data_IF_788252041594
#
_entry.id   IF_788252041594
#
_cell.length_a   1.000
_cell.length_b   1.000
_cell.length_c   1.000
_cell.angle_alpha   90.00
_cell.angle_beta   90.00
_cell.angle_gamma   90.00
#
_symmetry.space_group_name_H-M   'P 1'
#
loop_
_entity.id
_entity.type
_entity.pdbx_description
1 polymer ?
#
# COMPACT_ATOMS: atom_id res chain seq x y z
N UNK A 1 -11.89 -60.42 -37.03
CA UNK A 1 -12.16 -60.76 -35.40
C UNK A 1 -12.08 -59.76 -34.42
N UNK A 2 -13.22 -58.99 -33.86
CA UNK A 2 -13.23 -58.16 -33.07
C UNK A 2 -13.46 -58.43 -31.97
N UNK A 3 -12.21 -57.67 -30.70
CA UNK A 3 -12.32 -57.83 -29.45
C UNK A 3 -12.58 -57.52 -28.47
N UNK A 4 -13.94 -57.56 -27.76
CA UNK A 4 -14.78 -56.93 -27.31
C UNK A 4 -14.03 -56.35 -25.67
N UNK A 5 -14.13 -54.90 -26.05
CA UNK A 5 -13.86 -54.39 -24.47
C UNK A 5 -14.95 -53.76 -24.35
N UNK A 6 -15.57 -54.57 -23.41
CA UNK A 6 -16.31 -54.88 -22.39
C UNK A 6 -15.73 -55.45 -20.85
N UNK A 7 -15.16 -54.06 -19.52
CA UNK A 7 -15.14 -54.35 -18.51
C UNK A 7 -13.83 -53.15 -18.37
N UNK A 8 -14.70 -51.97 -17.63
CA UNK A 8 -13.91 -51.12 -16.76
C UNK A 8 -15.11 -50.25 -16.48
N UNK A 9 -16.36 -50.58 -15.91
CA UNK A 9 -17.56 -49.96 -15.64
C UNK A 9 -18.15 -50.40 -14.54
N UNK A 10 -17.55 -50.88 -13.54
CA UNK A 10 -17.82 -51.86 -12.37
C UNK A 10 -17.43 -51.73 -10.83
N UNK A 11 -16.79 -50.89 -10.58
CA UNK A 11 -15.88 -50.09 -9.61
C UNK A 11 -15.95 -48.48 -9.49
N UNK A 12 -17.09 -48.08 -9.50
CA UNK A 12 -17.69 -46.48 -8.76
C UNK A 12 -18.24 -46.16 -7.95
N UNK A 13 -18.16 -47.12 -6.65
CA UNK A 13 -19.18 -46.89 -5.73
C UNK A 13 -19.76 -45.45 -5.87
N UNK A 14 -21.00 -45.52 -5.08
CA UNK A 14 -21.84 -44.17 -5.27
C UNK A 14 -21.31 -43.35 -4.48
N UNK A 15 -20.97 -43.74 -2.95
CA UNK A 15 -20.84 -42.95 -1.99
C UNK A 15 -19.55 -41.97 -2.16
N UNK A 16 -18.56 -42.26 -3.19
CA UNK A 16 -17.32 -41.77 -3.96
C UNK A 16 -17.66 -40.57 -4.46
N UNK A 17 -19.08 -40.47 -5.58
CA UNK A 17 -19.08 -39.42 -6.06
C UNK A 17 -19.80 -38.10 -5.36
N UNK A 18 -20.82 -39.00 -4.45
CA UNK A 18 -21.68 -37.80 -3.63
C UNK A 18 -20.09 -37.35 -2.97
N UNK A 19 -19.53 -37.64 -2.30
CA UNK A 19 -18.48 -36.67 -1.64
C UNK A 19 -17.59 -36.03 -2.04
N UNK A 20 -17.25 -36.53 -3.38
CA UNK A 20 -16.27 -35.12 -4.50
C UNK A 20 -17.62 -34.18 -4.74
N UNK A 21 -18.75 -34.75 -5.09
CA UNK A 21 -19.99 -33.64 -4.98
C UNK A 21 -20.04 -32.76 -4.16
N UNK A 22 -20.10 -32.66 -2.92
CA UNK A 22 -20.15 -32.72 -1.66
C UNK A 22 -19.00 -31.64 -1.15
N UNK A 23 -17.80 -31.87 -1.54
CA UNK A 23 -16.47 -31.27 -1.58
C UNK A 23 -16.35 -29.94 -2.66
N UNK A 24 -17.08 -30.48 -3.79
CA UNK A 24 -17.15 -29.38 -4.66
C UNK A 24 -18.10 -28.12 -4.27
N UNK A 25 -18.85 -28.53 -3.81
CA UNK A 25 -20.16 -27.51 -3.23
C UNK A 25 -19.45 -26.60 -2.75
N UNK A 26 -18.76 -27.11 -1.31
CA UNK A 26 -17.82 -26.51 -0.61
C UNK A 26 -16.64 -25.29 -0.67
N UNK A 27 -16.30 -25.91 -2.09
CA UNK A 27 -14.98 -24.60 -2.53
C UNK A 27 -16.13 -23.70 -3.32
N UNK A 28 -17.40 -23.62 -3.49
CA UNK A 28 -17.88 -22.29 -4.25
C UNK A 28 -18.40 -21.87 -3.43
N UNK A 29 -18.29 -21.67 -2.09
CA UNK A 29 -19.44 -21.17 -1.00
C UNK A 29 -18.00 -19.75 -0.52
N UNK A 30 -16.86 -20.07 -0.75
CA UNK A 30 -15.58 -18.86 -0.37
C UNK A 30 -15.67 -17.66 -1.21
N UNK A 31 -16.06 -18.15 -2.28
CA UNK A 31 -16.04 -17.11 -3.37
C UNK A 31 -16.72 -15.87 -3.28
N UNK A 32 -18.62 -16.01 -2.27
CA UNK A 32 -19.47 -15.45 -2.20
C UNK A 32 -19.39 -14.21 -1.19
N UNK A 33 -18.46 -13.78 -0.32
CA UNK A 33 -19.22 -12.89 0.34
C UNK A 33 -18.21 -11.67 -0.26
N UNK A 34 -16.47 -11.85 -0.69
CA UNK A 34 -15.75 -10.91 -1.17
C UNK A 34 -16.49 -10.04 -2.80
N UNK A 35 -17.21 -11.12 -3.28
CA UNK A 35 -17.98 -10.01 -4.23
C UNK A 35 -19.32 -9.29 -4.04
N UNK A 36 -20.06 -9.75 -3.16
CA UNK A 36 -21.22 -9.27 -2.56
C UNK A 36 -20.35 -7.64 -1.57
N UNK A 37 -19.31 -7.53 -1.54
CA UNK A 37 -18.85 -6.50 -0.64
C UNK A 37 -18.40 -5.56 -1.80
N UNK A 38 -17.64 -6.30 -2.77
CA UNK A 38 -17.49 -4.99 -4.31
C UNK A 38 -18.50 -4.96 -4.89
N UNK A 39 -18.94 -5.72 -4.63
CA UNK A 39 -20.58 -4.85 -5.39
C UNK A 39 -21.25 -3.63 -4.81
N UNK A 40 -21.45 -3.88 -3.17
CA UNK A 40 -21.89 -2.56 -2.28
C UNK A 40 -21.22 -1.68 -2.14
N UNK A 41 -19.89 -1.85 -2.64
CA UNK A 41 -18.27 -0.58 -2.80
C UNK A 41 -19.11 -0.09 -4.40
N UNK A 42 -18.96 -1.00 -5.39
CA UNK A 42 -19.32 -0.17 -6.66
C UNK A 42 -20.58 0.80 -6.68
N UNK A 43 -21.22 1.01 -5.65
CA UNK A 43 -22.23 1.49 -5.92
C UNK A 43 -22.50 2.70 -5.22
N UNK A 44 -21.43 2.85 -4.29
CA UNK A 44 -20.94 3.98 -3.91
C UNK A 44 -20.77 5.02 -4.63
N UNK A 45 -21.48 6.20 -3.94
CA UNK A 45 -21.30 7.91 -5.04
C UNK A 45 -20.30 8.66 -4.08
N UNK A 46 -19.31 9.09 -4.70
CA UNK A 46 -18.44 10.00 -4.28
C UNK A 46 -18.39 11.08 -5.36
N UNK A 47 -18.04 11.90 -4.85
CA UNK A 47 -17.16 13.25 -5.96
C UNK A 47 -15.70 13.23 -6.13
N UNK A 48 -15.20 12.65 -6.72
CA UNK A 48 -13.62 13.25 -6.50
C UNK A 48 -13.49 13.92 -8.11
N UNK A 49 -12.78 14.97 -7.28
CA UNK A 49 -12.01 16.39 -8.28
C UNK A 49 -10.59 16.03 -7.99
N UNK A 50 -10.54 16.35 -9.60
CA UNK A 50 -8.36 15.91 -9.72
C UNK A 50 -8.04 17.37 -10.32
N UNK A 51 -7.40 18.47 -10.18
CA UNK A 51 -6.79 19.37 -10.79
C UNK A 51 -5.67 18.95 -11.14
N UNK A 52 -4.88 18.42 -12.14
CA UNK A 52 -3.85 18.38 -13.10
C UNK A 52 -2.73 20.25 -12.89
N UNK A 53 -2.22 20.43 -11.67
CA UNK A 53 -1.39 21.72 -11.08
C UNK A 53 -0.23 21.67 -11.89
N UNK A 54 0.26 20.26 -11.86
CA UNK A 54 1.59 20.21 -12.98
C UNK A 54 1.37 20.59 -14.19
N UNK A 55 0.61 20.05 -14.90
CA UNK A 55 -0.04 20.62 -16.21
C UNK A 55 -0.13 21.93 -16.63
N UNK A 56 -1.20 22.99 -15.70
CA UNK A 56 -1.37 24.25 -15.38
C UNK A 56 -0.04 24.82 -15.20
N UNK A 57 0.43 24.81 -14.26
CA UNK A 57 2.43 25.28 -14.03
C UNK A 57 3.03 24.98 -15.13
N UNK A 58 3.14 24.17 -15.55
CA UNK A 58 4.47 24.02 -16.70
C UNK A 58 3.68 24.11 -17.99
N UNK A 59 2.48 24.61 -18.50
CA UNK A 59 1.61 25.66 -19.54
C UNK A 59 1.80 27.10 -18.88
N UNK A 60 2.13 27.40 -17.57
CA UNK A 60 1.65 29.19 -17.33
C UNK A 60 2.43 29.92 -17.98
N UNK A 61 2.50 30.93 -18.58
CA UNK A 61 3.31 32.41 -18.24
C UNK A 61 3.59 33.16 -17.05
N UNK A 62 4.74 33.78 -17.07
CA UNK A 62 4.50 34.90 -15.99
C UNK A 62 3.25 35.96 -15.61
N UNK A 63 2.28 35.97 -16.73
CA UNK A 63 0.53 36.69 -15.95
C UNK A 63 0.23 35.89 -15.66
N UNK A 64 0.24 34.12 -15.58
CA UNK A 64 -0.54 33.69 -15.15
C UNK A 64 -0.35 33.39 -13.50
N UNK A 65 0.53 33.66 -13.34
CA UNK A 65 0.90 33.67 -11.63
C UNK A 65 0.06 34.25 -10.71
N UNK A 66 -0.47 35.18 -10.60
CA UNK A 66 -1.43 35.61 -10.19
C UNK A 66 -2.55 34.92 -10.16
N UNK A 67 -3.35 34.44 -10.87
CA UNK A 67 -4.44 33.57 -11.15
C UNK A 67 -4.26 32.04 -10.29
N UNK A 68 -2.58 31.34 -10.34
CA UNK A 68 -2.66 30.17 -9.90
C UNK A 68 -2.57 30.54 -8.35
N UNK A 69 -2.38 31.23 -7.83
CA UNK A 69 -2.24 31.99 -6.35
C UNK A 69 -3.30 32.24 -6.48
N UNK A 70 -4.08 32.24 -6.86
CA UNK A 70 -5.97 32.46 -6.25
C UNK A 70 -6.70 31.53 -6.40
N UNK A 71 -6.22 30.45 -7.61
CA UNK A 71 -6.93 29.31 -7.31
C UNK A 71 -6.25 27.85 -6.34
N UNK A 72 -4.79 28.39 -5.90
CA UNK A 72 -4.18 27.47 -5.40
C UNK A 72 -3.19 27.79 -4.31
N UNK A 73 -3.68 28.51 -3.51
CA UNK A 73 -3.01 29.88 -2.43
C UNK A 73 -2.05 29.11 -1.42
N UNK A 74 -2.98 27.28 -1.04
CA UNK A 74 -1.80 26.00 -0.40
C UNK A 74 -0.46 26.35 -0.96
N UNK A 75 -0.62 25.79 -2.46
CA UNK A 75 0.87 25.99 -3.26
C UNK A 75 1.67 27.35 -3.27
N UNK A 76 1.56 28.46 -2.90
CA UNK A 76 2.24 29.39 -3.29
C UNK A 76 2.11 30.33 -1.32
N UNK A 77 3.08 29.94 -1.40
CA UNK A 77 3.40 30.58 0.21
C UNK A 77 3.86 31.81 0.32
N UNK A 78 3.31 32.77 1.44
CA UNK A 78 3.20 34.38 0.69
C UNK A 78 4.54 35.14 0.75
N UNK A 79 5.45 34.33 1.96
CA UNK A 79 6.58 35.09 2.04
C UNK A 79 7.27 34.81 0.85
N UNK A 80 7.27 34.03 -0.57
CA UNK A 80 7.88 34.19 -1.51
C UNK A 80 7.12 34.92 -3.00
N UNK A 81 7.80 35.76 -2.86
CA UNK A 81 7.21 36.69 -4.36
C UNK A 81 7.15 36.21 -5.30
N UNK A 82 6.50 36.82 -6.34
CA UNK A 82 5.90 36.51 -7.47
C UNK A 82 6.95 35.99 -8.82
N UNK A 83 8.32 37.03 -8.38
CA UNK A 83 9.37 36.97 -8.86
C UNK A 83 10.08 34.95 -9.20
N UNK A 84 9.66 34.19 -7.81
CA UNK A 84 10.51 32.97 -7.35
C UNK A 84 9.88 32.44 -8.12
N UNK A 85 8.63 32.44 -8.49
CA UNK A 85 7.37 31.39 -9.40
C UNK A 85 8.05 32.02 -10.70
N UNK A 86 7.85 33.00 -11.09
CA UNK A 86 8.47 33.00 -12.75
C UNK A 86 9.55 32.70 -13.06
N UNK A 87 11.12 32.88 -11.79
CA UNK A 87 11.85 32.25 -12.49
C UNK A 87 11.79 30.62 -12.80
N UNK A 88 11.02 29.89 -11.75
CA UNK A 88 10.52 28.18 -12.07
C UNK A 88 10.02 27.80 -12.95
N UNK A 89 8.98 29.05 -14.00
CA UNK A 89 8.69 28.31 -14.98
C UNK A 89 9.63 28.70 -16.09
N UNK A 90 10.77 29.03 -15.73
CA UNK A 90 11.74 28.77 -16.78
C UNK A 90 13.15 28.12 -16.45
N UNK A 91 13.09 27.64 -15.16
CA UNK A 91 14.28 26.86 -14.44
C UNK A 91 14.21 25.65 -15.82
N UNK A 92 15.44 25.34 -16.25
CA UNK A 92 15.64 24.18 -17.13
C UNK A 92 15.63 22.70 -16.79
N UNK A 93 15.57 22.76 -15.07
CA UNK A 93 15.42 21.21 -14.23
C UNK A 93 13.83 21.63 -14.61
N UNK A 94 12.81 22.35 -14.04
CA UNK A 94 11.63 22.49 -13.45
C UNK A 94 11.13 21.92 -14.92
N UNK A 95 11.46 22.56 -15.90
CA UNK A 95 10.83 22.67 -17.39
C UNK A 95 11.30 20.75 -17.66
N UNK A 96 12.11 20.42 -17.57
CA UNK A 96 12.37 18.87 -18.00
C UNK A 96 11.60 17.98 -17.07
N UNK A 97 11.61 18.16 -15.94
CA UNK A 97 10.53 17.41 -15.02
C UNK A 97 9.41 17.34 -15.34
N UNK A 98 8.79 18.39 -15.52
CA UNK A 98 7.57 18.79 -15.84
C UNK A 98 7.11 17.70 -17.37
N UNK A 99 8.09 17.77 -17.97
CA UNK A 99 8.00 16.80 -19.53
C UNK A 99 7.97 15.50 -19.27
N UNK A 100 8.90 15.06 -18.40
CA UNK A 100 9.37 13.61 -17.93
C UNK A 100 7.46 12.84 -17.07
N UNK A 101 7.22 13.98 -16.41
CA UNK A 101 5.62 13.89 -15.71
C UNK A 101 4.99 13.66 -16.57
N UNK A 102 4.66 14.32 -18.22
CA UNK A 102 4.14 14.76 -18.62
C UNK A 102 4.20 13.14 -19.61
N UNK A 103 5.52 12.80 -19.75
CA UNK A 103 5.55 11.58 -20.42
C UNK A 103 4.51 10.50 -19.64
N UNK A 104 4.83 10.11 -18.09
CA UNK A 104 4.45 8.84 -17.37
C UNK A 104 3.32 8.57 -17.39
N UNK A 105 2.51 10.36 -16.53
CA UNK A 105 1.18 10.46 -16.30
C UNK A 105 0.00 10.51 -17.71
N UNK A 106 0.66 11.27 -18.68
CA UNK A 106 -0.16 11.52 -19.64
C UNK A 106 -1.21 11.93 -19.25
N UNK A 107 -2.36 11.51 -19.97
CA UNK A 107 -4.06 11.69 -19.52
C UNK A 107 -4.39 11.66 -18.10
N UNK A 108 -3.44 10.48 -16.99
CA UNK A 108 -3.94 10.34 -15.77
C UNK A 108 -5.59 9.62 -15.81
N UNK A 109 -5.72 8.96 -16.85
CA UNK A 109 -7.09 8.39 -16.36
C UNK A 109 -6.82 7.11 -15.82
N UNK A 110 -6.25 6.30 -15.58
CA UNK A 110 -5.81 4.99 -15.21
C UNK A 110 -5.32 5.42 -13.48
N UNK A 111 -4.59 6.63 -13.12
CA UNK A 111 -4.59 6.99 -11.71
C UNK A 111 -5.81 7.43 -10.83
N UNK A 112 -6.68 8.10 -12.16
CA UNK A 112 -8.21 8.58 -11.72
C UNK A 112 -8.73 7.84 -11.62
N UNK A 113 -9.18 6.37 -11.91
CA UNK A 113 -9.70 5.50 -11.72
C UNK A 113 -9.20 4.82 -10.42
N UNK A 114 -8.23 4.45 -10.26
CA UNK A 114 -7.61 4.13 -9.03
C UNK A 114 -7.81 4.51 -7.78
N UNK A 115 -7.76 5.76 -7.79
CA UNK A 115 -7.97 7.35 -6.55
C UNK A 115 -9.58 6.61 -6.57
N UNK A 116 -10.46 6.93 -7.74
CA UNK A 116 -11.91 7.06 -7.87
C UNK A 116 -11.86 5.27 -6.65
N UNK A 117 -11.61 3.81 -6.80
CA UNK A 117 -11.62 2.87 -6.54
C UNK A 117 -11.27 2.87 -4.86
N UNK A 118 -9.76 3.23 -4.76
CA UNK A 118 -9.39 3.63 -3.31
C UNK A 118 -10.61 4.67 -2.57
N UNK A 119 -10.73 5.14 -2.95
CA UNK A 119 -11.74 6.54 -2.34
C UNK A 119 -13.34 6.02 -2.08
N UNK A 120 -13.97 5.22 -2.72
CA UNK A 120 -15.08 4.40 -2.76
C UNK A 120 -15.04 3.23 -1.47
N UNK A 121 -13.89 2.80 -1.73
CA UNK A 121 -13.62 1.60 -0.49
C UNK A 121 -13.37 2.43 1.06
N UNK A 122 -12.27 3.28 0.69
CA UNK A 122 -12.47 4.61 2.17
C UNK A 122 -14.04 5.08 2.66
N UNK A 123 -15.00 5.51 1.79
CA UNK A 123 -16.06 5.53 1.95
C UNK A 123 -17.09 4.78 2.85
N UNK A 124 -17.13 3.29 1.85
CA UNK A 124 -17.65 2.21 2.55
C UNK A 124 -17.23 2.43 4.05
N UNK A 125 -15.93 1.65 3.99
CA UNK A 125 -15.20 1.35 5.62
C UNK A 125 -15.69 2.13 6.62
N UNK A 126 -15.49 3.73 6.12
CA UNK A 126 -15.49 5.14 6.53
C UNK A 126 -16.18 5.84 6.25
N UNK A 127 -17.53 5.37 6.68
CA UNK A 127 -18.32 6.57 5.76
C UNK A 127 -18.64 8.69 6.15
N UNK A 128 -17.85 8.63 7.59
CA UNK A 128 -17.88 9.86 8.23
C UNK A 128 -16.87 10.48 7.09
N UNK A 129 -15.66 9.80 6.38
CA UNK A 129 -14.52 10.61 5.78
C UNK A 129 -14.91 11.21 4.55
N UNK A 130 -14.93 12.50 4.72
CA UNK A 130 -14.71 13.44 3.26
C UNK A 130 -13.55 12.79 2.64
N UNK A 131 -13.90 13.69 1.05
CA UNK A 131 -13.35 12.86 -0.20
C UNK A 131 -12.67 14.16 -0.18
N UNK A 132 -11.31 14.15 -0.56
CA UNK A 132 -10.55 15.24 -0.83
C UNK A 132 -10.51 15.59 -2.11
N UNK A 133 -10.42 16.77 -2.37
CA UNK A 133 -9.93 17.33 -3.42
C UNK A 133 -8.04 17.60 -4.03
N UNK A 134 -7.90 16.24 -5.05
CA UNK A 134 -6.33 15.57 -5.57
C UNK A 134 -6.10 16.89 -6.44
N UNK A 135 -4.80 17.58 -6.27
CA UNK A 135 -3.69 18.24 -6.32
C UNK A 135 -2.30 17.33 -6.79
N UNK A 136 -2.32 17.40 -8.41
CA UNK A 136 -1.08 16.59 -8.42
C UNK A 136 -0.37 18.14 -8.88
N UNK A 137 1.34 17.72 -8.65
CA UNK A 137 2.34 19.05 -8.55
C UNK A 137 3.83 18.03 -8.90
N UNK A 138 4.53 18.53 -9.37
CA UNK A 138 6.11 18.42 -8.99
C UNK A 138 6.68 19.41 -7.92
N UNK A 139 7.36 18.44 -6.81
CA UNK A 139 7.61 18.67 -5.68
C UNK A 139 9.68 18.87 -5.23
N UNK A 140 10.06 18.85 -6.67
CA UNK A 140 11.62 19.01 -6.91
C UNK A 140 12.24 17.45 -6.23
N UNK A 141 11.26 16.43 -6.45
CA UNK A 141 11.48 15.05 -6.07
C UNK A 141 11.70 14.66 -4.26
N UNK A 142 10.96 15.44 -3.73
CA UNK A 142 10.66 15.52 -2.38
C UNK A 142 10.21 14.56 -1.81
N UNK A 143 10.86 13.39 -2.38
CA UNK A 143 9.85 11.90 -1.84
C UNK A 143 9.43 11.62 -0.53
N UNK A 144 9.79 12.31 0.69
CA UNK A 144 9.32 12.12 1.91
C UNK A 144 8.21 12.82 2.09
N UNK A 145 8.15 14.01 0.79
CA UNK A 145 6.56 14.66 1.10
C UNK A 145 5.39 14.35 -0.38
N UNK A 146 5.98 13.27 -0.84
CA UNK A 146 5.22 12.87 -2.34
C UNK A 146 3.63 12.66 -1.85
N UNK A 147 3.12 12.46 -0.70
CA UNK A 147 1.63 12.71 -0.91
C UNK A 147 1.44 13.21 0.60
N UNK A 148 0.82 14.36 0.62
CA UNK A 148 -0.15 15.01 1.45
C UNK A 148 -1.10 15.26 1.84
N UNK A 149 -2.05 14.43 2.95
CA UNK A 149 -3.11 14.27 2.70
C UNK A 149 -3.35 15.02 4.13
N UNK A 150 -4.97 16.60 4.06
CA UNK A 150 -5.22 16.95 4.39
C UNK A 150 -6.59 16.21 4.64
N UNK A 151 -7.43 17.26 5.39
CA UNK A 151 -9.19 16.99 5.37
C UNK A 151 -9.68 17.02 4.43
N UNK A 152 -9.70 17.70 3.30
CA UNK A 152 -10.51 17.94 2.36
C UNK A 152 -9.30 18.37 0.91
N UNK A 153 -8.14 18.31 1.01
CA UNK A 153 -6.95 18.47 0.14
C UNK A 153 -6.11 17.35 0.34
N UNK A 154 -5.94 16.59 -1.30
CA UNK A 154 -4.67 15.77 -1.43
C UNK A 154 -3.78 16.13 -2.13
N UNK A 155 -2.50 16.10 -2.10
CA UNK A 155 -1.73 16.56 -3.18
C UNK A 155 -0.80 15.63 -3.05
N UNK A 156 -0.37 15.55 -4.16
CA UNK A 156 0.75 13.74 -4.79
C UNK A 156 1.82 14.53 -5.99
N UNK A 157 2.87 14.28 -5.34
CA UNK A 157 4.21 14.81 -6.29
C UNK A 157 4.59 13.61 -7.22
N UNK A 158 3.83 14.00 -8.43
CA UNK A 158 4.08 13.14 -9.77
C UNK A 158 5.57 12.95 -10.04
N UNK A 159 6.40 14.09 -9.76
CA UNK A 159 7.79 13.55 -10.42
C UNK A 159 8.84 12.86 -9.36
N UNK A 160 7.95 11.57 -7.69
CA UNK A 160 8.31 11.31 -7.33
C UNK A 160 7.99 9.37 -7.44
N UNK A 161 7.21 9.27 -9.13
CA UNK A 161 6.72 8.54 -9.24
C UNK A 161 7.09 7.76 -10.75
N UNK A 162 8.60 8.06 -11.17
CA UNK A 162 9.05 8.11 -12.77
C UNK A 162 9.28 6.80 -12.61
N UNK A 163 9.71 5.82 -11.98
CA UNK A 163 10.22 4.61 -12.32
C UNK A 163 11.80 4.87 -11.70
N UNK A 164 11.56 3.50 -10.72
CA UNK A 164 13.36 3.85 -10.24
C UNK A 164 14.45 3.70 -10.71
N UNK A 165 14.80 4.17 -11.73
CA UNK A 165 16.25 3.93 -12.70
C UNK A 165 15.71 5.20 -12.97
N UNK A 166 15.06 6.00 -13.12
CA UNK A 166 14.98 7.29 -13.93
C UNK A 166 16.22 8.08 -12.95
N UNK A 167 16.72 9.16 -14.38
CA UNK A 167 17.83 9.60 -13.76
C UNK A 167 17.86 11.07 -13.04
N UNK A 168 16.39 12.00 -12.18
CA UNK A 168 16.39 12.46 -11.15
C UNK A 168 16.47 12.09 -10.36
N UNK A 169 16.42 10.44 -10.10
CA UNK A 169 16.69 9.92 -8.74
C UNK A 169 18.15 9.34 -8.71
N UNK A 170 19.50 9.60 -9.90
CA UNK A 170 20.85 9.45 -9.40
C UNK A 170 21.15 9.84 -8.63
N UNK A 171 22.26 8.92 -7.85
CA UNK A 171 22.64 9.29 -6.54
C UNK A 171 21.74 8.84 -5.23
N UNK A 172 20.62 8.70 -5.68
CA UNK A 172 19.61 8.26 -4.50
C UNK A 172 20.11 6.99 -3.58
N UNK A 173 19.77 6.02 -2.90
CA UNK A 173 20.19 5.25 -2.39
C UNK A 173 19.28 4.22 -2.90
N UNK A 174 19.35 2.71 -3.49
CA UNK A 174 18.66 2.14 -3.97
C UNK A 174 17.25 1.66 -3.38
N UNK A 175 17.32 1.56 -2.01
CA UNK A 175 16.09 0.94 -1.50
C UNK A 175 15.19 2.28 -1.10
N UNK A 176 15.39 3.47 -1.79
CA UNK A 176 14.64 4.71 -2.12
C UNK A 176 13.94 4.54 -2.97
N UNK A 177 14.59 4.66 -4.23
CA UNK A 177 14.91 4.75 -5.36
C UNK A 177 13.65 4.02 -6.16
N UNK A 178 13.88 2.52 -5.76
CA UNK A 178 13.00 1.70 -5.85
C UNK A 178 11.71 1.67 -5.02
N UNK A 179 11.48 2.44 -4.50
CA UNK A 179 9.71 3.27 -4.17
C UNK A 179 9.12 4.09 -4.95
N UNK A 180 9.77 4.88 -5.82
CA UNK A 180 9.25 6.00 -6.58
C UNK A 180 8.96 5.15 -8.25
N UNK A 181 8.17 4.65 -8.37
CA UNK A 181 7.11 4.17 -9.53
C UNK A 181 5.83 4.21 -9.15
N UNK A 182 5.47 5.01 -10.22
CA UNK A 182 4.11 5.17 -10.65
C UNK A 182 3.04 4.07 -9.52
N UNK A 183 3.39 2.72 -9.86
CA UNK A 183 2.85 1.33 -9.14
C UNK A 183 2.14 1.35 -7.74
N UNK A 184 3.25 2.36 -6.79
CA UNK A 184 3.08 2.39 -5.58
C UNK A 184 2.17 3.76 -5.43
N UNK A 185 1.69 4.56 -6.22
CA UNK A 185 0.99 5.86 -5.91
C UNK A 185 0.03 5.59 -5.24
N UNK A 186 -1.29 4.82 -5.63
CA UNK A 186 -2.51 4.82 -5.13
C UNK A 186 -2.18 3.72 -3.54
N UNK A 187 -1.05 3.16 -3.42
CA UNK A 187 -0.82 2.12 -2.00
C UNK A 187 -0.07 3.53 -1.12
N UNK A 188 0.87 4.88 -1.96
CA UNK A 188 1.25 5.67 -0.80
C UNK A 188 0.15 6.52 -0.13
N UNK A 189 -0.96 6.51 -1.10
CA UNK A 189 -2.33 7.45 -0.07
C UNK A 189 -3.17 6.68 0.53
N UNK A 190 -3.37 5.48 0.40
CA UNK A 190 -4.09 4.63 1.19
C UNK A 190 -2.88 4.41 2.37
N UNK A 191 -1.63 4.32 2.56
CA UNK A 191 -0.56 4.69 3.38
C UNK A 191 -1.14 5.78 4.51
N UNK A 192 -0.90 7.24 3.42
CA UNK A 192 -1.68 8.64 4.12
C UNK A 192 -2.70 8.32 4.87
N UNK A 193 -4.19 7.94 4.21
CA UNK A 193 -5.27 7.70 4.94
C UNK A 193 -5.08 6.50 6.24
N UNK A 194 -4.26 5.65 5.94
CA UNK A 194 -4.27 4.54 7.15
C UNK A 194 -3.34 5.60 8.71
N UNK A 195 -2.40 5.92 8.28
CA UNK A 195 -1.84 7.29 9.55
C UNK A 195 -2.65 7.42 9.94
N UNK A 196 -3.72 8.79 8.92
CA UNK A 196 -4.87 9.65 9.95
C UNK A 196 -6.01 8.47 10.61
N UNK A 197 -6.24 7.46 10.12
CA UNK A 197 -7.12 6.63 11.45
C UNK A 197 -6.68 5.91 12.45
N UNK A 198 -5.17 5.55 12.03
CA UNK A 198 -4.18 4.86 13.03
C UNK A 198 -3.96 5.31 13.91
N UNK A 199 -4.09 5.18 15.66
CA UNK A 199 -3.44 5.60 16.13
C UNK A 199 -1.64 4.93 16.79
N UNK A 200 -0.78 5.80 16.72
CA UNK A 200 0.15 5.25 17.10
C UNK A 200 0.71 4.47 18.42
N UNK A 201 0.82 3.28 19.14
CA UNK A 201 0.56 2.45 20.27
C UNK A 201 1.74 3.53 21.56
N UNK A 202 0.76 2.89 22.40
CA UNK A 202 1.26 3.68 23.72
C UNK A 202 1.96 2.62 24.28
N UNK A 203 2.38 1.57 23.94
CA UNK A 203 2.64 0.25 24.38
C UNK A 203 4.05 0.08 23.12
N UNK A 204 5.33 0.26 23.95
CA UNK A 204 6.64 0.41 23.21
C UNK A 204 7.04 -0.81 22.98
N UNK A 205 6.45 -2.17 22.55
CA UNK A 205 6.91 -3.58 22.64
C UNK A 205 7.27 -3.29 20.88
N UNK A 206 8.18 -4.27 20.58
CA UNK A 206 8.44 -4.63 19.14
C UNK A 206 6.92 -4.55 18.52
N UNK A 207 6.61 -6.07 19.26
CA UNK A 207 5.18 -6.46 18.75
C UNK A 207 3.91 -5.27 18.53
N UNK A 208 4.19 -4.17 19.55
CA UNK A 208 2.78 -3.35 19.53
C UNK A 208 3.42 -2.58 17.90
N UNK A 209 4.44 -2.00 17.61
CA UNK A 209 5.27 -1.40 16.60
C UNK A 209 4.99 -2.50 15.18
N UNK A 210 5.02 -3.73 15.30
CA UNK A 210 4.64 -4.78 13.99
C UNK A 210 3.01 -4.67 13.89
N UNK A 211 2.32 -4.67 14.76
CA UNK A 211 1.18 -4.72 14.72
C UNK A 211 0.57 -3.75 14.44
N UNK A 212 1.19 -2.42 14.43
CA UNK A 212 0.59 -1.26 14.26
C UNK A 212 1.00 -1.05 12.35
N UNK A 213 2.38 -1.05 11.69
CA UNK A 213 2.49 -1.50 10.65
C UNK A 213 1.25 -2.42 9.85
N UNK A 214 1.23 -3.78 10.80
CA UNK A 214 0.25 -4.49 9.59
C UNK A 214 -1.01 -4.42 9.57
N UNK A 215 -1.48 -3.44 10.67
CA UNK A 215 -2.71 -2.91 10.30
C UNK A 215 -2.63 -1.96 9.36
N UNK A 216 -1.70 -0.79 9.16
CA UNK A 216 -1.54 -0.06 7.78
C UNK A 216 -1.79 -1.15 6.38
N UNK A 217 -0.83 -1.97 6.41
CA UNK A 217 -0.87 -3.10 5.47
C UNK A 217 -2.29 -3.66 5.76
N UNK A 218 -2.95 -4.02 6.25
CA UNK A 218 -3.94 -4.98 6.30
C UNK A 218 -5.39 -3.64 5.72
N UNK A 219 -5.37 -2.60 6.46
CA UNK A 219 -6.23 -1.18 5.76
C UNK A 219 -5.92 -1.44 4.01
N UNK A 220 -5.07 -1.87 3.51
CA UNK A 220 -4.72 -1.60 2.42
C UNK A 220 -5.06 -2.95 1.62
N UNK A 221 -5.69 -4.12 2.32
CA UNK A 221 -5.76 -5.16 1.65
C UNK A 221 -7.29 -4.95 1.73
N UNK A 222 -7.98 -4.21 2.21
CA UNK A 222 -9.58 -3.38 2.20
C UNK A 222 -9.44 -2.43 1.75
N UNK A 223 -8.67 -1.59 1.13
CA UNK A 223 -8.64 -0.53 0.35
C UNK A 223 -8.20 0.10 -0.88
N UNK A 224 -7.47 -1.53 -1.30
CA UNK A 224 -6.97 -1.56 -2.72
C UNK A 224 -6.99 -3.03 -2.88
N UNK A 225 -7.97 -3.67 -2.91
CA UNK A 225 -7.70 -5.19 -3.29
C UNK A 225 -7.32 -5.65 -4.51
N UNK A 226 -7.06 -4.45 -5.19
CA UNK A 226 -6.60 -5.23 -6.81
C UNK A 226 -4.95 -5.04 -6.44
N UNK A 227 -4.10 -4.60 -5.61
CA UNK A 227 -3.29 -4.32 -5.94
C UNK A 227 -2.36 -5.90 -5.13
N UNK A 228 -1.31 -6.02 -6.07
CA UNK A 228 -0.70 -7.02 -5.15
C UNK A 228 0.23 -6.90 -3.86
N UNK A 229 0.14 -7.78 -3.08
CA UNK A 229 1.00 -8.16 -1.47
C UNK A 229 2.14 -6.77 -1.86
N UNK A 230 3.18 -7.50 -2.68
CA UNK A 230 4.06 -6.77 -3.11
C UNK A 230 4.17 -4.92 -3.09
N UNK A 231 3.29 -4.59 -3.80
CA UNK A 231 2.63 -3.04 -4.12
C UNK A 231 2.03 -2.65 -2.52
N UNK A 232 1.31 -3.16 -2.12
CA UNK A 232 0.73 -2.90 -0.35
C UNK A 232 2.20 -2.70 0.19
N UNK A 233 3.10 -3.46 0.32
CA UNK A 233 4.10 -4.17 1.34
C UNK A 233 5.03 -2.70 0.60
N UNK A 234 5.47 -1.99 -0.50
CA UNK A 234 6.14 -1.83 -1.25
C UNK A 234 7.58 -2.13 -1.55
N UNK A 235 7.64 -3.78 -1.61
CA UNK A 235 8.68 -4.36 -1.98
C UNK A 235 8.90 -4.70 -4.22
N UNK A 236 9.81 -5.41 -4.03
CA UNK A 236 9.51 -5.66 -5.57
C UNK A 236 9.13 -7.24 -5.19
N UNK A 237 8.95 -8.35 -6.08
CA UNK A 237 7.95 -9.32 -6.35
C UNK A 237 9.56 -10.43 -5.91
N UNK A 238 10.44 -10.53 -6.11
CA UNK A 238 11.28 -11.14 -5.65
C UNK A 238 11.34 -11.32 -4.08
N UNK A 239 10.97 -9.69 -3.76
CA UNK A 239 11.40 -9.02 -2.11
C UNK A 239 10.21 -10.05 -1.35
N UNK A 240 8.85 -9.98 -2.21
CA UNK A 240 7.68 -10.53 -1.46
C UNK A 240 8.12 -12.15 -1.50
N UNK A 241 8.50 -12.83 -2.56
CA UNK A 241 8.63 -14.48 -2.53
C UNK A 241 9.50 -14.12 -1.81
N UNK A 242 10.45 -14.06 -1.43
CA UNK A 242 12.05 -13.63 -0.08
C UNK A 242 10.89 -14.10 0.93
N UNK A 243 10.35 -13.17 1.60
CA UNK A 243 9.61 -13.01 2.70
C UNK A 243 8.52 -13.95 2.94
N UNK A 244 7.53 -14.37 1.86
CA UNK A 244 7.22 -15.41 2.08
C UNK A 244 7.61 -17.30 2.36
N UNK A 245 8.61 -16.94 1.45
CA UNK A 245 9.47 -18.04 1.63
C UNK A 245 10.16 -18.53 3.01
N UNK A 246 10.61 -17.70 3.74
CA UNK A 246 11.34 -17.18 4.91
C UNK A 246 10.52 -16.86 6.12
N UNK A 247 9.27 -16.91 6.28
CA UNK A 247 8.01 -16.64 6.86
C UNK A 247 8.27 -17.30 8.50
N UNK A 248 8.25 -18.75 8.45
CA UNK A 248 8.57 -19.68 9.41
C UNK A 248 10.26 -19.26 10.14
N UNK A 249 11.03 -18.94 9.38
CA UNK A 249 12.48 -18.58 10.18
C UNK A 249 12.35 -17.10 10.50
N UNK A 250 11.89 -16.45 10.08
CA UNK A 250 11.65 -14.79 10.98
C UNK A 250 10.66 -15.11 12.31
N UNK A 251 9.86 -15.82 12.16
CA UNK A 251 9.16 -15.42 13.19
C UNK A 251 9.53 -16.13 14.26
N UNK A 252 10.22 -17.35 14.00
CA UNK A 252 11.59 -18.59 14.87
C UNK A 252 12.30 -17.61 15.42
N UNK A 253 13.02 -16.34 14.63
CA UNK A 253 14.05 -15.66 14.96
C UNK A 253 13.56 -14.82 16.28
N UNK A 254 12.45 -13.98 15.89
CA UNK A 254 11.79 -13.10 16.77
C UNK A 254 11.44 -13.99 18.45
N UNK A 255 10.92 -15.15 18.30
CA UNK A 255 10.02 -15.62 19.56
C UNK A 255 11.65 -15.82 19.99
N UNK A 256 12.25 -16.91 19.69
CA UNK A 256 13.75 -17.75 20.27
C UNK A 256 14.77 -16.54 20.70
N UNK A 257 14.72 -14.96 20.31
CA UNK A 257 15.23 -13.92 20.68
C UNK A 257 14.56 -13.25 21.89
N UNK A 258 13.37 -13.68 21.74
CA UNK A 258 12.38 -12.71 23.12
C UNK A 258 12.29 -11.56 22.55
N UNK A 259 12.19 -11.30 21.13
CA UNK A 259 12.30 -9.48 20.68
C UNK A 259 11.00 -9.16 20.43
N UNK A 260 9.82 -10.06 20.82
CA UNK A 260 8.20 -9.30 20.50
C UNK A 260 8.32 -8.72 21.69
N UNK A 261 8.41 -8.85 22.62
CA UNK A 261 8.17 -8.05 24.16
C UNK A 261 9.63 -6.58 24.31
N UNK A 262 10.40 -6.91 23.85
CA UNK A 262 11.50 -5.97 23.84
C UNK A 262 11.06 -4.37 23.31
N UNK A 263 11.40 -3.93 24.29
CA UNK A 263 11.39 -2.50 23.69
C UNK A 263 12.36 -1.31 23.46
N UNK A 264 13.27 -2.12 23.06
CA UNK A 264 14.41 -1.35 22.39
C UNK A 264 14.51 -0.84 20.98
N UNK A 265 14.15 0.55 20.57
CA UNK A 265 14.15 1.31 19.69
C UNK A 265 14.97 1.04 18.36
N UNK A 266 16.24 0.34 19.13
CA UNK A 266 17.59 0.39 17.94
C UNK A 266 16.77 -1.46 16.71
N UNK A 267 15.52 -1.91 17.43
CA UNK A 267 14.71 -2.99 16.50
C UNK A 267 14.31 -2.45 15.19
N UNK A 268 13.59 -1.24 15.33
CA UNK A 268 13.16 -0.36 14.29
C UNK A 268 13.93 -0.76 13.16
N UNK A 269 15.40 0.32 13.47
CA UNK A 269 16.22 0.69 12.43
C UNK A 269 16.37 -0.79 11.62
N UNK A 270 16.06 -2.10 12.00
CA UNK A 270 16.62 -3.45 12.15
C UNK A 270 15.46 -3.65 11.17
N UNK A 271 14.64 -3.76 11.55
CA UNK A 271 13.01 -4.58 11.03
C UNK A 271 11.94 -3.83 10.44
N UNK A 272 11.67 -2.41 10.74
CA UNK A 272 10.46 -1.80 10.47
C UNK A 272 10.95 -0.54 9.82
N UNK A 273 12.09 0.60 9.93
CA UNK A 273 12.12 1.54 9.20
C UNK A 273 12.55 1.59 7.58
N UNK A 274 12.73 1.88 6.84
CA UNK A 274 13.22 2.25 5.46
C UNK A 274 14.95 1.68 5.98
N UNK A 275 15.28 0.82 5.05
CA UNK A 275 16.76 0.33 5.18
C UNK A 275 16.77 -0.69 3.53
N UNK A 276 18.44 -1.12 3.35
CA UNK A 276 18.51 -1.42 2.50
C UNK A 276 17.86 -2.99 2.32
N UNK A 277 18.22 -3.59 3.67
CA UNK A 277 17.78 -4.97 3.97
C UNK A 277 17.20 -4.74 5.50
N UNK A 278 16.89 -5.95 6.03
CA UNK A 278 16.74 -6.07 7.56
C UNK A 278 17.44 -6.46 8.01
N UNK A 279 18.10 -7.12 9.15
CA UNK A 279 19.46 -6.99 9.84
C UNK A 279 18.76 -8.07 11.05
N UNK A 280 18.96 -9.38 10.33
CA UNK A 280 18.89 -10.22 11.62
C UNK A 280 20.17 -10.51 11.99
N UNK A 281 21.48 -9.88 11.35
CA UNK A 281 22.92 -10.14 11.91
C UNK A 281 23.77 -11.97 11.66
N UNK A 282 22.92 -12.26 10.21
CA UNK A 282 23.15 -13.46 9.15
C UNK A 282 23.77 -12.83 8.38
N UNK A 283 24.72 -14.02 7.59
CA UNK A 283 25.43 -13.52 6.77
C UNK A 283 24.54 -13.24 5.46
N UNK A 284 23.35 -13.77 4.99
CA UNK A 284 22.89 -13.49 3.58
C UNK A 284 21.40 -12.03 4.10
N UNK A 285 21.88 -11.65 5.34
CA UNK A 285 21.02 -10.49 5.92
C UNK A 285 20.68 -9.49 4.40
N UNK A 286 21.31 -9.31 3.63
CA UNK A 286 21.47 -8.31 2.41
C UNK A 286 20.71 -9.35 1.07
N UNK A 287 20.52 -9.91 0.97
CA UNK A 287 19.24 -11.36 0.16
C UNK A 287 17.94 -10.42 0.67
N UNK A 288 17.98 -10.36 2.21
CA UNK A 288 16.46 -9.99 2.22
C UNK A 288 15.90 -8.62 2.27
N UNK A 289 14.44 -8.60 1.99
CA UNK A 289 13.95 -7.19 2.06
C UNK A 289 14.07 -6.54 3.37
N UNK A 290 14.09 -4.76 3.15
CA UNK A 290 13.67 -4.55 4.41
C UNK A 290 12.23 -4.48 4.84
N UNK A 291 12.19 -4.04 6.52
CA UNK A 291 11.14 -3.80 7.00
C UNK A 291 9.99 -5.06 7.86
N UNK A 292 10.58 -6.08 7.45
CA UNK A 292 10.01 -7.30 7.10
C UNK A 292 9.33 -7.54 8.97
N UNK A 293 9.75 -6.53 9.69
CA UNK A 293 9.03 -6.94 11.16
C UNK A 293 7.74 -6.62 10.58
N UNK A 294 7.40 -5.60 9.49
CA UNK A 294 5.82 -4.80 9.27
C UNK A 294 4.99 -6.05 8.46
N UNK A 295 5.84 -7.04 7.88
CA UNK A 295 5.21 -7.68 7.08
C UNK A 295 5.18 -9.20 8.34
N UNK A 296 5.67 -9.19 9.54
CA UNK A 296 5.04 -10.36 9.86
C UNK A 296 3.59 -9.93 10.93
N UNK A 297 3.70 -8.40 11.39
CA UNK A 297 3.07 -7.68 11.74
C UNK A 297 1.60 -7.57 11.41
N UNK A 298 1.44 -7.56 9.50
CA UNK A 298 0.81 -7.95 8.80
C UNK A 298 -0.20 -9.30 8.66
N UNK A 299 0.98 -10.65 8.40
CA UNK A 299 0.64 -11.80 8.96
C UNK A 299 -0.31 -12.33 10.06
N UNK A 300 0.50 -11.53 11.11
CA UNK A 300 -0.55 -11.68 12.54
C UNK A 300 -1.95 -10.86 12.52
N UNK A 301 -2.32 -10.22 11.59
CA UNK A 301 -3.35 -9.19 11.60
C UNK A 301 -3.89 -9.98 10.73
N UNK A 302 -3.73 -10.45 9.42
CA UNK A 302 -4.31 -11.69 8.77
C UNK A 302 -4.83 -12.86 9.11
N UNK A 303 -3.92 -13.15 9.80
CA UNK A 303 -4.36 -14.58 10.66
C UNK A 303 -5.70 -13.90 11.92
N UNK A 304 -5.74 -12.94 12.55
CA UNK A 304 -6.19 -12.62 13.26
C UNK A 304 -7.99 -12.51 12.79
N UNK A 305 -7.52 -12.03 11.39
CA UNK A 305 -9.31 -11.73 11.16
C UNK A 305 -9.84 -12.96 10.09
N UNK A 306 -8.80 -13.70 9.38
CA UNK A 306 -9.35 -14.70 9.40
C UNK A 306 -10.31 -15.91 10.50
N UNK A 307 -9.65 -15.49 11.79
CA UNK A 307 -9.78 -16.86 12.56
C UNK A 307 -10.91 -16.01 13.87
N UNK A 308 -11.42 -15.09 12.97
CA UNK A 308 -12.63 -14.21 14.23
C UNK A 308 -13.53 -13.56 13.34
N UNK A 309 -14.63 -13.13 13.59
CA UNK A 309 -15.62 -12.29 13.42
C UNK A 309 -15.49 -10.75 13.67
N UNK A 310 -14.52 -10.42 13.82
CA UNK A 310 -13.88 -9.22 14.60
C UNK A 310 -14.47 -8.18 13.36
N UNK A 311 -15.05 -6.93 13.39
CA UNK A 311 -15.08 -5.91 12.83
C UNK A 311 -14.08 -5.26 12.36
N UNK A 312 -13.61 -4.56 11.13
CA UNK A 312 -12.50 -3.25 10.55
C UNK A 312 -12.11 -2.80 11.50
N UNK A 313 -13.38 -1.82 12.24
CA UNK A 313 -12.54 -0.60 12.75
C UNK A 313 -12.90 -1.21 14.11
N UNK A 314 -13.02 -2.17 15.17
CA UNK A 314 -12.90 -2.81 15.88
C UNK A 314 -11.08 -3.54 16.11
N UNK A 315 -11.24 -4.27 15.09
CA UNK A 315 -9.14 -4.48 14.72
C UNK A 315 -8.38 -3.68 15.03
N UNK A 316 -9.19 -2.56 14.39
CA UNK A 316 -8.25 -1.10 14.52
C UNK A 316 -7.68 -0.76 16.02
N UNK A 317 -8.74 -0.39 16.21
CA UNK A 317 -8.57 -0.24 18.20
C UNK A 317 -7.84 -1.32 19.13
N UNK A 318 -8.07 -2.52 18.70
CA UNK A 318 -7.40 -3.64 19.53
C UNK A 318 -5.96 -3.49 20.21
N UNK A 319 -5.42 -3.84 21.64
CA UNK A 319 -4.25 -4.05 21.73
C UNK A 319 -3.45 -5.12 21.06
N UNK A 320 -2.24 -5.19 20.42
CA UNK A 320 -1.24 -6.11 20.06
C UNK A 320 -0.88 -7.24 20.46
N UNK A 321 -0.78 -7.30 21.96
CA UNK A 321 -0.96 -8.85 22.74
C UNK A 321 -2.04 -9.72 22.69
N UNK A 322 -3.77 -8.63 22.38
CA UNK A 322 -4.30 -9.36 22.58
C UNK A 322 -4.88 -9.83 20.91
N UNK A 323 -4.23 -9.25 19.75
CA UNK A 323 -4.38 -9.94 18.36
C UNK A 323 -3.54 -10.93 18.47
N UNK A 324 -2.60 -10.93 18.90
CA UNK A 324 -1.61 -12.20 18.72
C UNK A 324 -2.37 -13.54 19.30
N UNK A 325 -2.70 -13.03 20.74
CA UNK A 325 -3.07 -14.29 21.52
C UNK A 325 -4.11 -15.06 20.51
N UNK A 326 -5.26 -14.02 20.04
CA UNK A 326 -6.61 -14.62 19.22
C UNK A 326 -6.28 -14.92 18.20
N UNK A 327 -5.64 -14.37 17.38
CA UNK A 327 -4.63 -15.08 16.09
C UNK A 327 -4.71 -16.57 15.80
N UNK A 328 -4.05 -16.74 17.00
CA UNK A 328 -3.29 -18.36 17.04
C UNK A 328 -2.45 -18.00 16.23
N UNK A 329 -1.67 -17.34 15.69
CA UNK A 329 -0.66 -17.05 14.28
C UNK A 329 0.08 -18.33 14.26
N UNK A 330 0.33 -18.74 12.78
CA UNK A 330 1.26 -19.83 12.74
C UNK A 330 1.99 -19.84 11.10
N UNK A 331 3.44 -19.14 11.16
CA UNK A 331 3.83 -18.81 9.92
C UNK A 331 3.58 -19.92 9.11
N UNK A 332 3.55 -19.72 7.35
CA UNK A 332 3.62 -20.50 6.60
C UNK A 332 4.95 -21.56 6.72
N UNK A 333 5.28 -22.60 6.30
CA UNK A 333 6.43 -23.21 5.92
C UNK A 333 6.55 -23.57 4.49
#
# INVERSE_FOLDING_TARGET
>A
MPLKMKWLFKYFSVPVFRSFLLIMVLLLSSCGETDKTEEEIDKVSIDLSISRFDQEFAKATASDIPKLKTEYPYLFPEQFPDSVWVAKLTDTIQVELSDEVAKIFGDFEQESADLESLFKHIKYYFPETEIPHVVTLTSDVKYDNRIILADSLLLIGLDNYLGEDHHFYEGMQRYISSSLDKKFLTSDVASAFAKKVLSYPRNRTLLSRMVYYGKELYLKDKLIPSATDAQKIGYSEEGMEWAEANEEQMWKYFVERELLYSTDTGLDRKFLDPAPFSKFGLELDNESPPRLGRYMGWQIIRAFMEKTDTGLKQMLQMPADEILKQSNYKPKR
#
